data_IF_245831004193
#
_entry.id   IF_245831004193
#
_cell.length_a   1.000
_cell.length_b   1.000
_cell.length_c   1.000
_cell.angle_alpha   90.00
_cell.angle_beta   90.00
_cell.angle_gamma   90.00
#
_symmetry.space_group_name_H-M   'P 1'
#
loop_
_entity.id
_entity.type
_entity.pdbx_description
1 polymer ?
#
# COMPACT_ATOMS: atom_id res chain seq x y z
N UNK A 1 60.17 30.55 25.75
CA UNK A 1 59.47 29.30 25.52
C UNK A 1 58.67 28.74 26.08
N UNK A 2 57.61 30.23 26.05
CA UNK A 2 56.05 29.73 26.42
C UNK A 2 55.39 29.58 25.35
N UNK A 3 55.16 29.79 24.09
CA UNK A 3 54.33 29.97 22.78
C UNK A 3 53.88 28.48 22.17
N UNK A 4 55.07 27.58 22.14
CA UNK A 4 54.73 26.27 21.58
C UNK A 4 53.85 25.54 21.99
N UNK A 5 53.84 25.44 23.51
CA UNK A 5 52.87 24.87 24.35
C UNK A 5 51.67 25.29 24.78
N UNK A 6 51.22 26.74 24.66
CA UNK A 6 50.15 27.17 24.37
C UNK A 6 49.66 26.83 23.41
N UNK A 7 49.99 27.07 22.00
CA UNK A 7 49.11 26.95 20.96
C UNK A 7 48.98 25.25 20.36
N UNK A 8 49.75 24.30 21.30
CA UNK A 8 48.48 23.26 21.05
C UNK A 8 47.86 22.62 21.92
N UNK A 9 47.99 23.47 22.78
CA UNK A 9 46.56 23.19 24.09
C UNK A 9 45.54 23.65 23.35
N UNK A 10 45.68 25.19 22.40
CA UNK A 10 44.60 25.64 21.81
C UNK A 10 44.15 25.12 20.36
N UNK A 11 44.63 24.20 20.09
CA UNK A 11 44.47 23.79 19.11
C UNK A 11 43.76 22.32 19.56
N UNK A 12 44.30 21.58 20.51
CA UNK A 12 43.69 20.22 20.70
C UNK A 12 41.89 20.88 21.55
N UNK A 13 42.02 21.63 22.02
CA UNK A 13 40.58 22.26 22.27
C UNK A 13 39.89 22.69 21.40
N UNK A 14 40.12 23.59 20.17
CA UNK A 14 39.36 23.81 18.99
C UNK A 14 38.89 22.41 18.12
N UNK A 15 39.67 21.91 18.56
CA UNK A 15 39.52 20.36 17.70
C UNK A 15 38.67 19.67 18.45
N UNK A 16 38.37 19.70 19.94
CA UNK A 16 37.75 18.67 20.53
C UNK A 16 35.87 19.64 21.01
N UNK A 17 36.56 21.19 20.65
CA UNK A 17 35.11 21.76 20.49
C UNK A 17 34.47 21.31 18.92
N UNK A 18 35.34 21.28 18.29
CA UNK A 18 34.71 21.43 16.90
C UNK A 18 33.67 19.73 16.42
N UNK A 19 34.34 18.80 17.80
CA UNK A 19 34.21 17.24 17.32
C UNK A 19 32.69 17.78 18.67
N UNK A 20 32.28 18.67 19.48
CA UNK A 20 31.48 18.34 20.40
C UNK A 20 30.16 19.03 19.92
N UNK A 21 30.58 19.87 18.74
CA UNK A 21 29.48 20.68 18.22
C UNK A 21 29.31 20.33 16.89
N UNK A 22 29.44 19.32 16.61
CA UNK A 22 28.89 18.39 15.24
C UNK A 22 27.20 18.09 15.75
N UNK A 23 26.48 18.16 15.50
CA UNK A 23 24.78 17.71 15.62
C UNK A 23 25.27 16.23 14.48
N UNK A 24 25.18 15.54 15.55
CA UNK A 24 25.39 13.68 14.77
C UNK A 24 23.77 14.09 14.39
N UNK A 25 23.34 14.16 13.04
CA UNK A 25 22.27 13.42 12.50
C UNK A 25 22.48 11.94 11.92
N UNK A 26 21.90 11.45 12.99
CA UNK A 26 21.36 9.93 12.92
C UNK A 26 20.69 9.88 12.39
N UNK A 27 20.72 9.37 10.93
CA UNK A 27 19.49 8.77 9.67
C UNK A 27 19.39 7.86 10.08
N UNK A 28 18.06 7.82 10.55
CA UNK A 28 17.19 6.64 10.84
C UNK A 28 16.73 5.99 9.36
N UNK A 29 17.56 4.83 9.02
CA UNK A 29 17.78 3.73 7.89
C UNK A 29 16.26 3.19 7.75
N UNK A 30 16.07 3.39 6.58
CA UNK A 30 14.39 3.48 6.08
C UNK A 30 15.27 1.90 5.31
N UNK A 31 14.18 0.60 5.43
CA UNK A 31 14.48 -0.78 5.35
C UNK A 31 13.43 -1.16 4.48
N UNK A 32 14.00 -1.63 3.19
CA UNK A 32 12.50 -2.21 2.28
C UNK A 32 12.12 -3.42 2.03
N UNK A 33 11.27 -3.50 2.06
CA UNK A 33 11.47 -5.17 1.86
C UNK A 33 9.74 -5.60 1.36
N UNK A 34 10.18 -7.28 1.23
CA UNK A 34 8.77 -7.77 0.38
C UNK A 34 8.51 -9.28 1.40
N UNK A 35 7.36 -9.23 2.12
CA UNK A 35 7.23 -10.38 2.47
C UNK A 35 5.75 -11.14 2.74
N UNK A 36 5.31 -11.71 3.62
CA UNK A 36 4.08 -11.96 4.11
C UNK A 36 3.50 -11.79 5.31
N UNK A 37 2.34 -11.01 5.60
CA UNK A 37 1.88 -10.87 7.11
C UNK A 37 1.11 -11.83 7.45
N UNK A 38 2.07 -11.95 9.07
CA UNK A 38 2.12 -13.45 9.78
C UNK A 38 1.05 -13.17 10.86
N UNK A 39 1.32 -12.16 11.58
CA UNK A 39 0.00 -11.53 12.31
C UNK A 39 -0.26 -10.66 12.39
N UNK A 40 -1.95 -9.71 13.02
CA UNK A 40 -1.83 -8.36 12.99
C UNK A 40 -2.19 -8.23 14.67
N UNK A 41 -2.06 -7.45 15.43
CA UNK A 41 -2.57 -7.03 16.85
C UNK A 41 -3.11 -5.45 16.61
N UNK A 42 -4.50 -5.53 16.31
CA UNK A 42 -5.11 -4.33 16.16
C UNK A 42 -5.16 -2.85 17.03
N UNK A 43 -5.04 -3.82 18.92
CA UNK A 43 -5.19 -3.43 19.72
C UNK A 43 -3.70 -2.58 20.72
N UNK A 44 -2.51 -3.51 19.71
CA UNK A 44 -1.03 -2.82 20.05
C UNK A 44 -0.77 -2.39 18.82
N UNK A 45 -1.68 -1.65 18.07
CA UNK A 45 -1.76 -1.04 16.32
C UNK A 45 -0.35 -1.94 15.80
N UNK A 46 0.16 -2.92 16.00
CA UNK A 46 1.07 -3.97 15.12
C UNK A 46 0.84 -4.59 14.26
N UNK A 47 1.77 -4.64 13.21
CA UNK A 47 1.56 -5.60 12.24
C UNK A 47 3.02 -6.67 12.02
N UNK A 48 3.11 -7.64 11.91
CA UNK A 48 4.22 -8.39 11.74
C UNK A 48 3.95 -8.56 9.96
N UNK A 49 5.20 -9.14 9.23
CA UNK A 49 5.38 -9.48 8.48
C UNK A 49 6.77 -10.29 8.31
N UNK A 50 6.69 -11.67 8.08
CA UNK A 50 7.71 -12.86 7.91
C UNK A 50 8.27 -12.03 6.16
N UNK A 51 9.71 -11.14 6.57
CA UNK A 51 10.54 -10.36 5.36
C UNK A 51 11.23 -11.64 4.86
N UNK A 52 10.93 -11.58 3.74
CA UNK A 52 11.68 -12.60 2.42
C UNK A 52 12.93 -12.23 1.22
N UNK A 53 12.37 -10.43 1.14
CA UNK A 53 13.33 -9.82 -0.05
C UNK A 53 13.42 -8.20 0.73
N UNK A 54 14.78 -8.05 0.32
CA UNK A 54 14.81 -6.70 0.70
C UNK A 54 15.61 -5.72 -0.69
N UNK A 55 15.15 -4.60 -0.87
CA UNK A 55 15.36 -3.65 -1.74
C UNK A 55 16.96 -3.47 -1.42
N UNK A 56 17.51 -2.92 -2.22
CA UNK A 56 19.54 -2.99 -2.54
C UNK A 56 19.34 -2.16 -3.73
N UNK A 57 20.41 -1.46 -3.42
CA UNK A 57 21.02 -0.52 -4.39
C UNK A 57 22.54 -0.33 -4.64
N UNK A 58 22.78 -1.61 -5.62
CA UNK A 58 24.31 -1.16 -6.22
C UNK A 58 25.23 -0.73 -6.89
N UNK A 59 26.18 -0.29 -7.24
CA UNK A 59 26.47 0.76 -8.12
C UNK A 59 27.59 -0.22 -8.96
N UNK A 60 27.55 -0.33 -10.26
CA UNK A 60 28.21 -0.54 -11.03
C UNK A 60 28.74 1.09 -12.05
N UNK A 61 29.94 1.19 -11.29
CA UNK A 61 30.78 2.66 -11.59
C UNK A 61 29.63 3.76 -11.18
N UNK A 62 29.28 4.70 -12.22
CA UNK A 62 28.14 6.08 -11.62
C UNK A 62 26.94 5.45 -11.95
N UNK A 63 26.92 4.53 -12.23
CA UNK A 63 25.03 3.73 -12.22
C UNK A 63 24.59 3.14 -11.25
N UNK A 64 23.44 3.22 -10.59
CA UNK A 64 22.31 2.87 -9.37
C UNK A 64 21.77 1.46 -10.32
N UNK A 65 22.14 0.61 -9.64
CA UNK A 65 21.31 -0.78 -10.15
C UNK A 65 20.72 -1.19 -8.99
N UNK A 66 19.36 -1.34 -9.22
CA UNK A 66 18.40 -1.28 -8.00
C UNK A 66 17.77 -2.84 -8.24
N UNK A 67 17.95 -3.61 -7.54
CA UNK A 67 17.60 -4.96 -7.32
C UNK A 67 16.66 -5.16 -6.08
N UNK A 68 15.22 -6.16 -6.14
CA UNK A 68 15.47 -6.75 -5.16
C UNK A 68 16.16 -8.24 -5.03
N UNK A 69 16.82 -8.47 -3.78
CA UNK A 69 17.06 -9.73 -3.45
C UNK A 69 16.55 -10.95 -2.67
N UNK A 70 17.12 -11.72 -2.46
CA UNK A 70 16.09 -12.99 -1.48
C UNK A 70 16.38 -12.14 -0.25
N UNK A 71 16.21 -12.40 1.08
CA UNK A 71 16.72 -12.00 2.16
C UNK A 71 16.98 -13.38 2.95
N UNK A 72 17.44 -13.18 4.17
CA UNK A 72 17.12 -14.07 4.83
C UNK A 72 15.78 -14.34 5.82
N UNK A 73 15.06 -15.44 6.01
CA UNK A 73 13.76 -14.75 6.31
C UNK A 73 13.36 -13.89 7.92
N UNK A 74 13.11 -13.20 8.28
CA UNK A 74 13.02 -12.77 9.15
C UNK A 74 11.94 -11.76 9.55
N UNK A 75 11.70 -12.08 10.81
CA UNK A 75 9.93 -11.58 11.31
C UNK A 75 10.38 -9.67 11.44
N UNK A 76 9.85 -9.26 10.79
CA UNK A 76 9.67 -7.46 11.41
C UNK A 76 8.39 -7.22 11.74
N UNK A 77 8.15 -6.39 12.75
CA UNK A 77 7.37 -6.10 13.93
C UNK A 77 7.20 -4.62 13.53
N UNK A 78 6.11 -3.93 13.01
CA UNK A 78 5.80 -2.23 13.04
C UNK A 78 4.76 -2.05 13.64
N UNK A 79 4.57 -0.64 13.96
CA UNK A 79 3.17 0.22 13.97
C UNK A 79 2.59 0.49 12.70
N UNK A 80 1.52 0.42 12.60
CA UNK A 80 0.89 0.39 11.21
C UNK A 80 0.69 1.91 11.09
N UNK A 81 0.60 2.43 10.21
CA UNK A 81 0.61 3.94 9.85
C UNK A 81 -0.80 4.50 9.69
N UNK A 82 -2.02 4.03 9.46
CA UNK A 82 -2.82 3.85 9.79
C UNK A 82 -3.68 2.84 10.45
N UNK A 83 -4.89 3.03 11.80
CA UNK A 83 -5.45 1.98 12.00
C UNK A 83 -6.31 1.08 10.32
N UNK A 84 -6.41 2.22 9.33
CA UNK A 84 -7.78 1.26 8.58
C UNK A 84 -6.79 0.18 8.29
N UNK A 85 -4.95 -0.08 8.13
CA UNK A 85 -4.32 -1.11 7.68
C UNK A 85 -4.93 -2.26 8.49
N UNK A 86 -5.76 -2.35 9.28
CA UNK A 86 -6.52 -3.22 9.82
C UNK A 86 -7.60 -3.86 9.27
N UNK A 87 -8.11 -3.44 8.03
CA UNK A 87 -9.58 -3.31 7.52
C UNK A 87 -9.24 -3.86 6.25
N UNK A 88 -7.61 -3.64 5.55
CA UNK A 88 -7.52 -3.58 4.25
C UNK A 88 -6.42 -5.26 4.02
N UNK A 89 -5.91 -5.15 4.88
CA UNK A 89 -4.44 -6.25 4.68
C UNK A 89 -5.40 -7.47 5.53
N UNK A 90 -4.78 -8.63 5.91
CA UNK A 90 -5.39 -9.80 6.36
C UNK A 90 -4.31 -10.81 6.27
N UNK A 91 -3.78 -11.70 7.49
CA UNK A 91 -2.76 -12.36 7.69
C UNK A 91 -2.38 -13.52 6.21
N UNK A 92 -1.64 -13.67 6.25
CA UNK A 92 -1.26 -14.13 4.79
C UNK A 92 -1.08 -13.62 3.48
N UNK A 93 -1.55 -12.33 3.86
CA UNK A 93 -1.62 -11.54 2.43
C UNK A 93 0.40 -11.36 2.21
N UNK A 94 0.56 -11.14 0.54
CA UNK A 94 1.81 -10.91 0.35
C UNK A 94 1.79 -8.97 0.11
N UNK A 95 3.14 -8.89 0.75
CA UNK A 95 3.06 -7.14 1.28
C UNK A 95 4.61 -6.74 0.81
N UNK A 96 4.91 -4.95 0.10
CA UNK A 96 5.65 -4.50 0.22
C UNK A 96 5.47 -3.98 1.30
N UNK A 97 6.83 -3.18 2.26
CA UNK A 97 6.73 -2.48 3.26
C UNK A 97 7.84 -1.67 3.31
N UNK A 98 7.73 -0.49 3.81
CA UNK A 98 9.00 0.28 4.51
C UNK A 98 8.41 0.36 5.55
N UNK A 99 9.94 0.65 6.40
CA UNK A 99 9.94 0.35 7.67
C UNK A 99 11.42 1.55 8.43
N UNK A 100 10.99 2.16 9.09
CA UNK A 100 11.92 2.73 10.05
C UNK A 100 12.67 2.08 10.97
N UNK A 101 14.17 2.57 11.42
CA UNK A 101 14.76 1.36 12.13
C UNK A 101 15.06 -0.11 12.30
N UNK A 102 14.70 -0.65 11.44
CA UNK A 102 15.10 -2.11 10.89
C UNK A 102 14.03 -2.94 10.91
N UNK A 103 14.01 -4.30 12.12
CA UNK A 103 13.22 -4.94 12.39
C UNK A 103 12.44 -4.69 13.22
N UNK A 104 12.33 -3.27 13.44
CA UNK A 104 11.31 -2.81 14.38
C UNK A 104 10.92 -1.49 13.94
N UNK A 105 9.85 -0.83 14.59
CA UNK A 105 9.55 0.74 14.63
C UNK A 105 8.43 1.25 13.82
N UNK A 106 8.05 2.26 12.97
CA UNK A 106 7.07 2.08 12.29
C UNK A 106 7.40 2.26 11.19
N UNK A 107 6.29 1.63 10.79
CA UNK A 107 6.03 1.56 8.77
C UNK A 107 6.09 2.98 8.33
N UNK A 108 6.39 3.13 7.32
CA UNK A 108 6.33 4.69 6.56
C UNK A 108 4.88 3.92 5.92
N UNK A 109 5.11 2.60 5.12
CA UNK A 109 3.79 3.00 4.11
C UNK A 109 4.39 0.68 3.84
N UNK A 110 2.96 0.27 4.07
CA UNK A 110 2.43 -1.14 3.17
C UNK A 110 1.79 -1.08 2.55
N UNK A 111 2.37 -2.21 1.55
CA UNK A 111 1.50 -2.24 0.59
C UNK A 111 0.98 -3.86 -0.23
N UNK A 112 -0.70 -3.91 -0.34
CA UNK A 112 -0.73 -5.22 -0.77
C UNK A 112 -0.20 -5.23 -2.47
N UNK A 113 0.08 -6.66 -2.76
CA UNK A 113 0.85 -7.15 -3.77
C UNK A 113 0.53 -8.03 -4.12
N UNK A 114 0.28 -8.87 -5.76
CA UNK A 114 -0.47 -9.82 -6.39
C UNK A 114 0.66 -11.08 -5.70
N UNK A 115 1.80 -10.61 -5.87
CA UNK A 115 3.22 -11.52 -5.79
C UNK A 115 4.23 -10.97 -5.06
N UNK A 116 5.13 -12.25 -4.47
CA UNK A 116 6.33 -11.73 -3.90
C UNK A 116 7.23 -11.14 -4.92
N UNK A 117 7.26 -10.18 -5.70
CA UNK A 117 8.17 -10.09 -6.70
C UNK A 117 8.60 -8.95 -6.95
N UNK A 118 9.64 -8.50 -7.69
CA UNK A 118 9.75 -7.00 -7.99
C UNK A 118 9.05 -6.55 -8.92
N UNK A 119 8.16 -7.19 -10.12
CA UNK A 119 7.26 -7.34 -10.92
C UNK A 119 5.89 -7.00 -10.53
N UNK A 120 5.80 -7.25 -8.74
CA UNK A 120 4.51 -6.96 -8.44
C UNK A 120 3.77 -5.81 -8.75
N UNK A 121 2.35 -6.21 -8.89
CA UNK A 121 1.37 -4.78 -9.21
C UNK A 121 0.48 -4.85 -7.35
N UNK A 122 0.18 -3.07 -7.49
CA UNK A 122 0.11 -2.69 -5.81
C UNK A 122 -1.54 -3.00 -6.28
N UNK A 123 -2.37 -3.79 -5.21
CA UNK A 123 -3.64 -2.87 -5.35
C UNK A 123 -4.04 -1.99 -4.32
N UNK A 124 -3.43 -2.19 -2.75
CA UNK A 124 -3.60 -1.30 -1.97
C UNK A 124 -2.00 -0.53 -0.98
N UNK A 125 -2.82 0.78 -0.56
CA UNK A 125 -1.29 1.64 -0.21
C UNK A 125 -1.63 2.03 1.40
N UNK A 126 -1.39 1.74 2.50
CA UNK A 126 -1.81 2.47 3.50
C UNK A 126 -0.22 2.71 4.17
N UNK A 127 -0.01 3.81 4.12
CA UNK A 127 1.48 4.97 3.88
C UNK A 127 1.77 5.95 3.11
N UNK A 128 3.34 6.10 3.16
CA UNK A 128 3.69 7.14 2.17
C UNK A 128 3.75 6.44 0.87
N UNK A 129 2.90 6.97 -0.12
CA UNK A 129 2.74 6.13 -1.50
C UNK A 129 3.97 7.00 -2.30
N UNK A 130 4.56 7.70 -2.24
CA UNK A 130 5.66 7.93 -2.84
C UNK A 130 7.29 7.66 -2.78
N UNK A 131 7.04 7.53 -1.00
CA UNK A 131 7.89 5.92 -1.15
C UNK A 131 7.76 4.38 -1.50
N UNK A 132 6.40 4.12 -1.87
CA UNK A 132 6.20 2.91 -2.03
C UNK A 132 5.96 2.50 -3.48
N UNK A 133 5.50 3.91 -4.31
CA UNK A 133 5.27 3.58 -5.29
C UNK A 133 6.96 3.52 -6.32
N UNK A 134 7.19 2.26 -6.50
CA UNK A 134 8.49 2.22 -7.31
C UNK A 134 7.83 1.45 -8.95
N UNK A 135 6.38 1.26 -8.69
CA UNK A 135 5.91 0.11 -10.08
C UNK A 135 4.34 0.84 -10.26
N UNK A 136 3.96 0.55 -11.13
CA UNK A 136 2.22 0.74 -11.56
C UNK A 136 1.33 0.43 -9.96
N UNK A 137 0.26 0.96 -10.22
CA UNK A 137 -0.60 0.13 -9.44
C UNK A 137 -1.37 -0.68 -10.30
N UNK A 138 -1.89 -1.26 -9.65
CA UNK A 138 -2.96 -3.04 -10.33
C UNK A 138 -3.46 -1.77 -11.56
N UNK A 139 -3.79 -2.60 -12.58
CA UNK A 139 -4.17 -2.33 -13.99
C UNK A 139 -4.02 -0.99 -14.32
N UNK A 140 -2.70 -0.78 -14.31
CA UNK A 140 -2.04 0.57 -14.98
C UNK A 140 -2.22 1.84 -14.29
N UNK A 141 -3.05 1.70 -13.03
CA UNK A 141 -3.00 3.60 -12.37
C UNK A 141 -1.74 3.56 -11.42
N UNK A 142 -1.34 4.94 -12.17
CA UNK A 142 -0.61 5.79 -11.60
C UNK A 142 -0.77 6.92 -10.59
N UNK A 143 -0.53 6.97 -9.69
CA UNK A 143 -1.12 8.21 -8.19
C UNK A 143 0.28 8.87 -8.06
N UNK A 144 0.24 10.38 -7.94
CA UNK A 144 1.59 10.85 -7.92
C UNK A 144 0.85 12.22 -6.55
N UNK A 145 1.01 11.88 -5.32
CA UNK A 145 1.23 13.18 -4.11
C UNK A 145 1.65 13.86 -4.24
N UNK A 146 1.67 15.17 -3.93
CA UNK A 146 2.84 16.60 -3.83
C UNK A 146 1.88 17.02 -2.26
N UNK A 147 2.41 16.74 -1.45
CA UNK A 147 2.26 17.39 0.23
C UNK A 147 2.80 19.13 0.27
N UNK A 148 1.35 20.03 0.08
CA UNK A 148 1.87 21.29 0.51
C UNK A 148 1.99 22.05 1.73
N UNK A 149 3.27 22.33 1.90
CA UNK A 149 2.88 22.17 3.82
C UNK A 149 2.71 23.63 4.18
N UNK A 150 2.05 24.03 5.43
CA UNK A 150 1.76 25.18 5.97
C UNK A 150 2.87 26.24 6.21
N UNK A 151 3.01 26.73 5.70
CA UNK A 151 4.07 27.80 5.57
C UNK A 151 3.87 28.91 6.49
N UNK A 152 3.04 29.03 7.24
CA UNK A 152 2.91 29.76 8.21
C UNK A 152 3.21 29.47 9.35
N UNK A 153 3.08 27.96 9.72
CA UNK A 153 3.09 27.67 11.45
C UNK A 153 4.66 26.61 11.26
N UNK A 154 5.43 26.68 9.73
CA UNK A 154 6.33 25.26 9.72
C UNK A 154 7.33 26.37 10.44
N UNK A 155 8.21 25.70 10.89
CA UNK A 155 9.27 25.28 12.00
C UNK A 155 10.11 24.43 11.87
N UNK A 156 11.63 24.45 11.56
CA UNK A 156 12.21 22.98 10.95
C UNK A 156 12.73 23.06 9.67
N UNK A 157 12.79 21.63 9.68
CA UNK A 157 12.91 20.72 8.14
C UNK A 157 12.24 20.72 7.52
N UNK A 158 10.94 19.93 8.21
CA UNK A 158 9.80 19.66 7.10
C UNK A 158 8.64 20.50 8.19
N UNK A 159 7.31 20.51 7.75
CA UNK A 159 6.32 21.62 8.04
C UNK A 159 4.79 20.70 8.09
N UNK A 160 3.99 20.22 9.06
CA UNK A 160 2.74 20.15 8.83
C UNK A 160 2.12 20.04 7.29
N UNK A 161 1.90 19.54 6.38
CA UNK A 161 1.03 19.67 5.21
C UNK A 161 -0.63 19.97 5.60
N UNK A 162 -0.60 21.58 4.80
CA UNK A 162 -2.00 21.88 4.83
C UNK A 162 -3.41 20.92 4.02
N UNK A 163 -2.36 20.40 3.05
CA UNK A 163 -3.44 19.71 2.00
C UNK A 163 -2.31 19.23 0.84
N UNK A 164 -2.63 18.12 -0.08
CA UNK A 164 -2.10 17.23 -1.16
C UNK A 164 -2.56 17.38 -2.60
N UNK A 165 -2.04 17.94 -3.14
CA UNK A 165 -2.17 17.83 -4.48
C UNK A 165 -2.00 16.49 -5.42
N UNK A 166 -3.32 16.15 -5.62
CA UNK A 166 -2.80 14.00 -6.26
C UNK A 166 -3.37 14.59 -7.41
N UNK A 167 -2.33 14.20 -8.55
CA UNK A 167 -3.03 13.87 -10.03
C UNK A 167 -3.11 12.22 -9.84
N UNK A 168 -3.61 11.52 -10.31
CA UNK A 168 -4.33 10.35 -10.87
C UNK A 168 -4.27 9.92 -12.14
N UNK A 169 -3.47 8.85 -12.44
CA UNK A 169 -3.50 8.94 -14.20
C UNK A 169 -3.09 6.86 -14.59
N UNK A 170 -3.84 6.90 -15.57
CA UNK A 170 -3.44 5.42 -16.28
C UNK A 170 -3.19 5.42 -17.74
N UNK A 171 -2.21 4.35 -17.70
CA UNK A 171 -1.35 4.23 -19.05
C UNK A 171 -0.66 5.56 -19.49
N UNK A 172 -0.42 6.57 -18.38
CA UNK A 172 0.06 7.60 -19.10
C UNK A 172 -1.21 9.13 -19.09
N UNK A 173 -2.46 8.33 -19.27
CA UNK A 173 -3.07 9.39 -19.12
C UNK A 173 -3.94 10.07 -17.73
N UNK A 174 -3.97 11.44 -17.98
CA UNK A 174 -4.72 11.99 -16.74
C UNK A 174 -5.69 11.56 -16.58
N UNK A 175 -6.51 11.02 -15.53
CA UNK A 175 -7.75 10.90 -14.73
C UNK A 175 -8.53 11.88 -14.33
N UNK A 176 -7.41 12.29 -13.44
CA UNK A 176 -8.13 13.15 -12.08
C UNK A 176 -6.70 14.26 -11.61
N UNK A 177 -7.34 15.38 -11.20
CA UNK A 177 -6.28 16.11 -10.44
C UNK A 177 -7.29 16.79 -8.92
N UNK A 178 -6.59 16.91 -8.50
CA UNK A 178 -7.11 17.15 -6.99
C UNK A 178 -6.68 17.66 -6.03
N UNK A 179 -7.04 18.32 -4.81
CA UNK A 179 -6.45 18.92 -4.00
C UNK A 179 -6.90 18.05 -2.36
N UNK A 180 -6.51 17.53 -2.11
CA UNK A 180 -7.13 16.69 -0.59
C UNK A 180 -6.47 17.67 0.39
N UNK A 181 -7.57 17.92 1.52
CA UNK A 181 -7.06 18.25 2.72
C UNK A 181 -7.02 16.82 3.91
N UNK A 182 -6.45 17.10 4.63
CA UNK A 182 -6.44 15.88 6.04
C UNK A 182 -7.49 15.76 6.15
N UNK A 183 -7.73 13.73 5.78
CA UNK A 183 -9.11 13.17 6.25
C UNK A 183 -9.48 13.30 4.62
N UNK A 184 -9.90 13.83 3.77
CA UNK A 184 -10.25 14.23 2.40
C UNK A 184 -9.68 13.15 1.75
N UNK A 185 -10.94 12.84 0.77
CA UNK A 185 -10.81 11.75 -0.61
C UNK A 185 -11.09 12.14 -1.91
N UNK A 186 -10.71 11.01 -2.27
CA UNK A 186 -10.93 11.42 -4.42
C UNK A 186 -11.18 9.96 -4.63
N UNK A 187 -12.55 9.53 -5.73
CA UNK A 187 -12.41 8.40 -5.98
C UNK A 187 -12.60 8.85 -7.82
N UNK A 188 -11.89 7.82 -7.91
CA UNK A 188 -11.44 7.90 -9.81
C UNK A 188 -11.93 6.56 -10.40
N UNK A 189 -12.83 6.55 -10.80
CA UNK A 189 -13.27 5.47 -12.00
C UNK A 189 -12.60 5.47 -13.21
N UNK A 190 -11.97 4.58 -13.77
CA UNK A 190 -11.98 4.42 -15.19
C UNK A 190 -12.77 4.02 -16.38
N UNK A 191 -12.94 4.62 -17.56
CA UNK A 191 -13.98 4.80 -18.43
C UNK A 191 -13.17 3.16 -19.88
N UNK A 192 -14.06 2.21 -19.92
CA UNK A 192 -15.01 2.33 -19.02
C UNK A 192 -14.91 1.24 -17.85
N UNK A 193 -16.33 1.63 -16.86
CA UNK A 193 -15.63 1.47 -15.55
C UNK A 193 -15.66 -0.28 -15.15
N UNK A 194 -14.49 -0.81 -15.18
CA UNK A 194 -13.68 -1.50 -14.78
C UNK A 194 -13.09 -1.82 -13.49
N UNK A 195 -12.43 -0.35 -12.95
CA UNK A 195 -11.66 -0.11 -11.84
C UNK A 195 -12.32 1.25 -11.44
N UNK A 196 -12.01 1.18 -10.00
CA UNK A 196 -11.88 2.03 -9.18
C UNK A 196 -10.90 2.74 -8.51
N UNK A 197 -10.39 3.79 -8.27
CA UNK A 197 -9.09 4.51 -7.41
C UNK A 197 -9.75 4.99 -6.71
N UNK A 198 -9.64 4.62 -5.36
CA UNK A 198 -9.58 5.29 -3.93
C UNK A 198 -8.63 5.98 -3.24
N UNK A 199 -8.26 7.14 -3.22
CA UNK A 199 -7.31 7.61 -2.10
C UNK A 199 -7.67 8.56 -1.41
N UNK A 200 -7.15 8.15 -0.29
CA UNK A 200 -7.37 9.36 0.73
C UNK A 200 -6.50 10.01 1.80
N UNK A 201 -6.12 11.69 1.96
CA UNK A 201 -5.28 12.19 2.70
C UNK A 201 -5.42 12.27 4.18
N UNK A 202 -4.41 11.27 4.72
CA UNK A 202 -4.88 11.20 6.11
C UNK A 202 -4.25 12.05 7.07
N UNK A 203 -2.56 12.44 6.73
CA UNK A 203 -2.30 13.45 7.49
C UNK A 203 -0.83 13.48 6.55
N UNK A 204 -0.12 14.74 6.73
CA UNK A 204 1.52 14.43 6.32
C UNK A 204 1.95 15.70 6.27
N UNK A 205 3.38 15.71 5.88
CA UNK A 205 4.69 16.78 6.12
C UNK A 205 4.97 16.95 4.53
N UNK A 206 5.20 18.18 4.40
CA UNK A 206 6.14 18.78 2.92
C UNK A 206 7.35 19.44 3.72
N UNK A 207 8.10 19.74 2.93
CA UNK A 207 9.78 19.88 2.77
C UNK A 207 9.79 21.77 2.76
N UNK A 208 10.14 22.44 4.64
CA UNK A 208 10.04 24.10 4.70
C UNK A 208 11.22 24.67 3.36
N UNK A 209 11.51 24.01 2.73
CA UNK A 209 12.45 24.53 1.63
C UNK A 209 11.28 25.04 0.72
N UNK A 210 10.15 24.35 0.34
CA UNK A 210 9.10 24.76 -0.75
C UNK A 210 8.16 26.03 -0.04
N UNK A 211 8.43 26.52 1.45
CA UNK A 211 8.07 28.04 2.18
C UNK A 211 8.86 29.21 1.79
N UNK A 212 10.02 28.63 1.59
CA UNK A 212 10.85 30.10 0.75
C UNK A 212 11.82 29.43 -0.21
N UNK A 213 11.32 29.93 -1.65
CA UNK A 213 12.62 29.83 -2.15
C UNK A 213 13.93 30.11 -2.29
N UNK A 214 13.79 31.12 -1.76
CA UNK A 214 15.34 32.31 -1.56
C UNK A 214 16.13 31.48 -0.66
N UNK A 215 15.66 30.84 0.57
CA UNK A 215 16.25 29.40 1.57
C UNK A 215 17.27 29.36 1.09
N UNK A 216 18.54 29.23 1.66
CA UNK A 216 19.42 28.35 1.55
C UNK A 216 19.02 26.64 1.54
N UNK A 217 19.50 26.11 0.71
CA UNK A 217 19.33 24.54 0.40
C UNK A 217 19.90 23.68 1.41
N UNK A 218 20.24 23.96 2.63
CA UNK A 218 21.52 23.68 3.75
C UNK A 218 20.16 23.10 5.28
N UNK A 219 19.05 22.99 5.19
CA UNK A 219 18.84 22.15 6.50
C UNK A 219 18.67 20.67 6.12
N UNK A 220 19.56 20.19 6.28
CA UNK A 220 19.96 18.59 6.62
C UNK A 220 18.55 18.05 7.95
N UNK A 221 17.81 17.26 7.58
CA UNK A 221 16.94 16.88 9.06
C UNK A 221 16.40 15.89 8.75
N UNK A 222 15.02 15.51 9.02
CA UNK A 222 14.01 14.41 9.02
C UNK A 222 13.50 14.62 7.26
N UNK A 223 13.30 13.33 6.91
CA UNK A 223 12.96 13.42 5.53
C UNK A 223 11.34 13.69 6.06
N UNK A 224 10.72 13.98 5.62
CA UNK A 224 8.72 14.74 5.29
C UNK A 224 7.83 13.13 4.48
N UNK A 225 7.18 12.96 5.69
CA UNK A 225 6.56 11.57 5.92
C UNK A 225 5.08 11.83 5.27
N UNK A 226 4.52 11.59 4.61
CA UNK A 226 2.70 11.21 4.12
C UNK A 226 2.26 10.15 4.39
N UNK A 227 0.85 10.26 4.84
CA UNK A 227 0.18 9.19 5.32
C UNK A 227 -0.88 9.07 4.42
N UNK A 228 -1.29 8.33 3.34
CA UNK A 228 -2.35 8.08 2.27
C UNK A 228 -3.08 6.48 2.72
N UNK A 229 -4.30 6.44 2.62
CA UNK A 229 -4.55 5.48 1.87
C UNK A 229 -5.17 5.02 0.50
N UNK A 230 -4.36 4.36 -0.17
CA UNK A 230 -5.05 4.24 -1.63
C UNK A 230 -5.57 3.06 -1.83
N UNK A 231 -6.85 2.91 -2.47
CA UNK A 231 -7.45 1.04 -2.72
C UNK A 231 -7.77 1.26 -4.91
N UNK A 232 -7.17 0.63 -5.65
CA UNK A 232 -7.50 0.09 -7.01
C UNK A 232 -8.65 -1.15 -6.72
N UNK A 233 -9.82 -0.85 -7.09
CA UNK A 233 -10.79 -2.03 -6.60
C UNK A 233 -11.24 -2.18 -8.06
N UNK A 234 -11.32 -3.56 -8.29
CA UNK A 234 -12.44 -4.16 -9.92
C UNK A 234 -13.70 -3.16 -9.28
N UNK A 235 -14.43 -2.94 -10.31
CA UNK A 235 -16.28 -2.25 -9.97
C UNK A 235 -16.69 -3.99 -10.29
N UNK A 236 -17.87 -4.33 -9.31
CA UNK A 236 -18.74 -4.88 -10.02
C UNK A 236 -19.24 -4.65 -11.29
N UNK A 237 -19.66 -5.76 -12.44
CA UNK A 237 -20.08 -5.19 -13.05
C UNK A 237 -21.76 -5.91 -12.86
N UNK A 238 -22.57 -4.81 -13.10
CA UNK A 238 -24.00 -4.65 -13.04
C UNK A 238 -24.30 -6.35 -12.87
N UNK A 239 -25.19 -6.45 -12.52
CA UNK A 239 -26.06 -7.81 -12.56
C UNK A 239 -26.53 -7.95 -14.14
N UNK A 240 -26.27 -8.77 -14.86
CA UNK A 240 -27.14 -8.61 -16.24
C UNK A 240 -28.20 -9.25 -15.83
N UNK A 241 -29.55 -8.61 -16.55
CA UNK A 241 -30.28 -8.66 -16.47
C UNK A 241 -30.92 -9.93 -17.26
N UNK A 242 -30.66 -11.04 -16.68
CA UNK A 242 -31.36 -12.17 -17.65
C UNK A 242 -33.06 -11.77 -18.35
N UNK A 243 -32.65 -11.12 -19.67
CA UNK A 243 -33.90 -11.46 -20.05
C UNK A 243 -34.49 -12.66 -20.07
N UNK A 244 -35.13 -12.87 -19.44
CA UNK A 244 -36.25 -14.64 -19.50
C UNK A 244 -36.96 -14.71 -20.49
N UNK A 245 -36.32 -15.07 -21.50
CA UNK A 245 -36.95 -15.18 -22.53
C UNK A 245 -38.42 -16.05 -22.30
N UNK A 246 -38.68 -15.30 -22.81
CA UNK A 246 -41.30 -15.62 -22.72
C UNK A 246 -40.89 -16.98 -23.01
N UNK A 247 -41.68 -17.70 -22.65
CA UNK A 247 -41.81 -18.96 -22.58
C UNK A 247 -42.85 -18.98 -23.58
N UNK A 248 -42.79 -19.35 -24.92
CA UNK A 248 -43.82 -19.56 -26.04
C UNK A 248 -44.83 -20.44 -25.84
N UNK A 249 -45.74 -20.31 -25.39
CA UNK A 249 -46.88 -21.23 -25.06
C UNK A 249 -47.07 -22.10 -26.27
N UNK A 250 -47.22 -23.46 -25.77
CA UNK A 250 -47.51 -24.32 -27.41
C UNK A 250 -48.90 -24.31 -27.24
N UNK A 251 -49.44 -24.47 -28.24
CA UNK A 251 -50.88 -24.72 -29.15
C UNK A 251 -51.27 -25.82 -28.91
N UNK A 252 -52.37 -26.15 -28.39
CA UNK A 252 -53.02 -27.28 -27.77
C UNK A 252 -53.26 -27.98 -29.25
N UNK A 253 -52.99 -28.87 -29.77
CA UNK A 253 -53.69 -29.65 -30.89
C UNK A 253 -55.17 -30.47 -30.00
N UNK A 254 -56.48 -30.50 -30.59
CA UNK A 254 -57.27 -31.48 -29.63
C UNK A 254 -57.04 -32.76 -30.32
N UNK A 255 -56.68 -34.04 -29.15
CA UNK A 255 -56.76 -35.23 -29.46
C UNK A 255 -58.23 -35.59 -28.78
N UNK A 256 -58.64 -36.17 -29.64
CA UNK A 256 -60.39 -36.81 -29.22
C UNK A 256 -59.82 -38.72 -28.57
N UNK A 257 -60.13 -38.70 -27.54
CA UNK A 257 -59.72 -40.01 -26.27
C UNK A 257 -61.29 -40.32 -25.93
N UNK A 258 -61.29 -41.77 -26.83
CA UNK A 258 -62.84 -42.54 -26.29
C UNK A 258 -62.41 -43.05 -25.08
N UNK A 259 -62.84 -43.20 -24.06
CA UNK A 259 -63.02 -43.95 -22.93
C UNK A 259 -62.89 -45.57 -23.42
N UNK A 260 -61.94 -46.17 -22.50
CA UNK A 260 -62.14 -47.43 -22.27
C UNK A 260 -61.10 -47.96 -21.03
N UNK A 261 -61.78 -48.18 -20.08
CA UNK A 261 -62.29 -49.47 -19.03
C UNK A 261 -61.17 -50.50 -18.66
N UNK A 262 -61.38 -50.87 -17.93
CA UNK A 262 -60.56 -51.57 -16.73
C UNK A 262 -59.09 -52.61 -17.05
N UNK A 263 -58.56 -53.19 -16.04
CA UNK A 263 -58.45 -54.01 -15.11
C UNK A 263 -57.61 -54.03 -14.01
N UNK A 264 -57.74 -54.48 -13.07
CA UNK A 264 -57.44 -55.04 -11.77
C UNK A 264 -56.23 -56.00 -12.12
N UNK A 265 -55.47 -56.39 -11.34
CA UNK A 265 -54.29 -57.54 -10.77
C UNK A 265 -53.50 -56.89 -10.40
N UNK A 266 -52.73 -56.86 -9.36
CA UNK A 266 -52.75 -58.00 -8.50
C UNK A 266 -51.66 -58.25 -7.62
N UNK A 267 -51.10 -58.29 -6.46
CA UNK A 267 -50.31 -59.73 -6.00
C UNK A 267 -48.84 -59.43 -5.48
N UNK A 268 -48.55 -59.02 -4.07
CA UNK A 268 -47.60 -59.57 -3.32
C UNK A 268 -45.58 -59.45 -3.26
N UNK A 269 -45.55 -59.05 -2.24
CA UNK A 269 -44.29 -59.73 -1.39
C UNK A 269 -43.04 -59.62 -2.28
N UNK A 270 -42.00 -59.91 -1.04
CA UNK A 270 -41.46 -59.35 0.07
C UNK A 270 -39.84 -60.25 0.43
N UNK A 271 -39.62 -59.21 1.45
CA UNK A 271 -38.00 -59.34 2.11
C UNK A 271 -36.77 -59.68 1.23
N UNK A 272 -35.82 -60.12 1.46
CA UNK A 272 -35.00 -59.75 2.73
C UNK A 272 -33.15 -59.92 2.30
N UNK A 273 -32.88 -58.96 2.97
CA UNK A 273 -31.66 -58.79 3.76
C UNK A 273 -30.45 -59.80 3.38
N UNK A 274 -28.88 -59.66 4.21
CA UNK A 274 -28.19 -60.32 3.78
C UNK A 274 -26.70 -59.69 3.14
N UNK A 275 -25.95 -58.53 3.65
CA UNK A 275 -24.63 -59.06 3.69
C UNK A 275 -23.55 -59.60 3.35
N UNK A 276 -22.42 -59.29 3.87
CA UNK A 276 -20.91 -59.35 3.55
C UNK A 276 -20.25 -58.14 2.16
N UNK A 277 -19.62 -57.70 2.22
CA UNK A 277 -18.39 -57.89 3.07
C UNK A 277 -17.54 -56.42 3.19
#
# INVERSE_FOLDING_TARGET
MIKSSLIKAFLVAAVALFCLTGNASAVIQEVNGMGTITSMDKSAGTINISSQYQFTISYTGSTPNEQWIPATETEVTGNAPDSKAFEIFETGDPVRYIILGGTGGDYLGIAKIDKISGDAEISAIVGDIDRMIFKPLADGFAVTAEPDPNCAECSGTTCTASSAAVTVSKDGNILSESTLLPGHFADVTDEPKTFELYIKFVKGEGLSSTCNPDAPMMMGGPQAVSTYILEVNPVAAAPVQETTAAEATPTATPQSGIAGIICLIGVLAAMAVISRK
#
